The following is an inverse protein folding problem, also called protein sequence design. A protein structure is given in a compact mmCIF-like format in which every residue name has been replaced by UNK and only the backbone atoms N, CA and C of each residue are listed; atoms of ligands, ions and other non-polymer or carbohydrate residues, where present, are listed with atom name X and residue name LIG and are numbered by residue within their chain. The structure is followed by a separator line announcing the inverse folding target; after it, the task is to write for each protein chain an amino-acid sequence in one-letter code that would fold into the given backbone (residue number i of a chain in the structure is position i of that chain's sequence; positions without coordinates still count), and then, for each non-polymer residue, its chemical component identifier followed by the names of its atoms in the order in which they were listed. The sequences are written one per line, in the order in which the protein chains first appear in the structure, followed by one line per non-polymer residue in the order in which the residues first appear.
data_IF_832141316983
#
_entry.id   IF_832141316983
#
_cell.length_a   1.000
_cell.length_b   1.000
_cell.length_c   1.000
_cell.angle_alpha   90.00
_cell.angle_beta   90.00
_cell.angle_gamma   90.00
#
_symmetry.space_group_name_H-M   'P 1'
#
loop_
_entity.id
_entity.type
_entity.pdbx_description
1 polymer ?
#
# COMPACT_ATOMS: atom_id res chain seq x y z
N UNK A 1 -9.66 -26.46 1.94
CA UNK A 1 -8.65 -25.40 1.43
C UNK A 1 -8.38 -24.18 2.60
N UNK A 2 -7.69 -24.05 3.41
CA UNK A 2 -7.33 -23.29 4.49
C UNK A 2 -7.16 -21.81 3.98
N UNK A 3 -7.76 -20.64 4.75
CA UNK A 3 -7.37 -19.40 3.92
C UNK A 3 -6.05 -18.99 3.94
N UNK A 4 -5.05 -19.67 4.69
CA UNK A 4 -3.63 -19.27 4.71
C UNK A 4 -2.92 -19.95 3.08
N UNK A 5 -3.68 -21.27 2.74
CA UNK A 5 -3.35 -21.59 1.36
C UNK A 5 -3.95 -21.07 0.21
N UNK A 6 -4.96 -20.31 0.27
CA UNK A 6 -5.39 -19.23 -0.95
C UNK A 6 -4.39 -18.09 -0.97
N UNK A 7 -4.38 -17.33 0.55
CA UNK A 7 -3.82 -16.14 0.26
C UNK A 7 -2.42 -16.30 -0.17
N UNK A 8 -1.63 -17.51 0.10
CA UNK A 8 -0.40 -18.00 -0.51
C UNK A 8 -0.16 -17.94 -1.96
N UNK A 9 -1.66 -18.53 -2.55
CA UNK A 9 -1.52 -18.44 -3.88
C UNK A 9 -1.84 -17.06 -4.49
N UNK A 10 -2.81 -16.64 -4.11
CA UNK A 10 -2.66 -15.13 -4.56
C UNK A 10 -1.61 -14.25 -4.48
N UNK A 11 -0.68 -14.81 -3.66
CA UNK A 11 0.97 -14.30 -3.73
C UNK A 11 1.79 -14.46 -4.94
N UNK A 12 0.98 -15.79 -5.21
CA UNK A 12 2.48 -16.21 -6.31
C UNK A 12 1.79 -15.46 -7.99
N UNK A 13 0.68 -15.27 -8.15
CA UNK A 13 -0.04 -14.12 -9.08
C UNK A 13 0.76 -13.05 -9.13
N UNK A 14 0.84 -12.21 -8.51
CA UNK A 14 1.88 -11.33 -8.09
C UNK A 14 2.73 -10.65 -9.14
N UNK A 15 3.05 -9.79 -9.95
CA UNK A 15 4.46 -9.52 -9.98
C UNK A 15 5.45 -9.52 -9.19
N UNK A 16 6.67 -9.97 -9.35
CA UNK A 16 7.48 -9.70 -8.43
C UNK A 16 8.12 -7.93 -8.64
N UNK A 17 8.70 -7.36 -7.15
CA UNK A 17 9.01 -6.40 -7.04
C UNK A 17 10.32 -6.31 -7.01
N UNK A 18 11.22 -5.11 -7.56
CA UNK A 18 12.46 -5.06 -7.33
C UNK A 18 12.82 -5.34 -5.86
N UNK A 19 14.16 -6.11 -5.69
CA UNK A 19 14.98 -6.32 -4.58
C UNK A 19 15.73 -5.13 -3.88
N UNK A 20 14.83 -4.46 -3.14
CA UNK A 20 15.55 -2.83 -2.02
C UNK A 20 16.89 -3.44 -2.15
N UNK A 21 17.65 -3.72 -1.91
CA UNK A 21 18.87 -4.09 -0.62
C UNK A 21 19.45 -4.47 -1.99
N UNK A 22 19.13 -4.58 -2.89
CA UNK A 22 20.26 -4.14 -4.59
C UNK A 22 20.22 -3.66 -5.73
N UNK A 23 19.38 -2.23 -5.09
CA UNK A 23 19.58 -0.91 -6.02
C UNK A 23 19.66 0.24 -5.01
N UNK A 24 19.63 0.09 -3.60
CA UNK A 24 20.11 0.94 -3.13
C UNK A 24 19.06 1.25 -1.59
N UNK A 25 19.88 1.54 -0.71
CA UNK A 25 18.83 1.92 1.05
C UNK A 25 18.02 2.97 0.81
N UNK A 26 17.84 3.55 -0.60
CA UNK A 26 16.92 4.94 -0.90
C UNK A 26 15.44 4.51 -1.62
N UNK A 27 14.41 4.83 -0.77
CA UNK A 27 13.13 4.77 -1.10
C UNK A 27 13.10 5.50 -2.91
N UNK A 28 13.51 6.51 -3.35
CA UNK A 28 13.66 6.85 -4.44
C UNK A 28 14.26 6.21 -5.34
N UNK A 29 15.76 5.92 -5.28
CA UNK A 29 15.88 4.94 -6.28
C UNK A 29 15.28 3.73 -6.35
N UNK A 30 14.21 3.24 -5.53
CA UNK A 30 13.72 1.92 -5.59
C UNK A 30 12.70 2.46 -6.19
N UNK A 31 11.43 3.52 -6.10
CA UNK A 31 10.43 3.64 -6.65
C UNK A 31 10.44 4.01 -7.94
N UNK A 32 11.90 4.47 -8.39
CA UNK A 32 12.10 4.50 -10.00
C UNK A 32 12.77 3.15 -10.61
N UNK A 33 13.52 2.37 -9.86
CA UNK A 33 13.34 0.53 -10.53
C UNK A 33 11.94 -0.03 -10.38
N UNK A 34 11.09 0.48 -9.78
CA UNK A 34 9.66 -0.22 -10.11
C UNK A 34 9.31 0.37 -11.09
N UNK A 35 9.41 1.16 -11.11
CA UNK A 35 8.61 2.27 -12.52
C UNK A 35 9.07 1.34 -13.80
N UNK A 36 10.98 1.35 -13.77
CA UNK A 36 11.31 0.88 -15.12
C UNK A 36 11.49 -0.56 -14.99
N UNK A 37 10.79 -1.34 -14.15
CA UNK A 37 10.10 -2.79 -14.16
C UNK A 37 9.44 -3.38 -15.22
N UNK A 38 8.46 -2.13 -15.62
CA UNK A 38 7.20 -2.22 -16.18
C UNK A 38 5.94 -3.11 -15.65
N UNK A 39 6.26 -3.56 -14.27
CA UNK A 39 5.82 -4.73 -13.26
C UNK A 39 4.36 -4.25 -13.49
N UNK A 40 3.69 -3.19 -13.66
CA UNK A 40 2.18 -2.78 -13.59
C UNK A 40 2.20 -2.44 -11.84
N UNK A 41 3.06 -2.81 -11.00
CA UNK A 41 2.51 -1.59 -9.50
C UNK A 41 3.41 -0.45 -10.20
N UNK A 42 2.21 0.21 -8.83
CA UNK A 42 2.31 1.65 -9.27
C UNK A 42 2.05 2.41 -7.64
N UNK A 43 3.08 3.47 -7.42
CA UNK A 43 2.83 3.97 -6.09
C UNK A 43 1.78 4.81 -6.03
N UNK A 44 1.44 4.78 -4.62
CA UNK A 44 -0.34 5.51 -4.22
C UNK A 44 0.31 5.98 -3.01
N UNK A 45 0.52 7.53 -3.99
CA UNK A 45 1.47 8.66 -2.52
C UNK A 45 0.37 9.41 -1.35
N UNK A 46 -1.28 9.01 -2.48
CA UNK A 46 -2.06 10.34 -1.20
C UNK A 46 -3.26 8.84 -1.25
N UNK A 47 -4.20 9.02 0.07
CA UNK A 47 -5.22 8.80 0.40
C UNK A 47 -6.15 9.22 0.98
N UNK A 48 -7.61 8.43 1.42
CA UNK A 48 -8.87 9.16 1.82
C UNK A 48 -9.15 10.27 1.71
N UNK A 49 -10.64 10.21 1.84
CA UNK A 49 -10.92 11.59 1.36
C UNK A 49 -10.51 12.99 0.90
N UNK A 50 -9.69 13.00 1.52
CA UNK A 50 -8.83 14.69 1.04
C UNK A 50 -7.29 14.89 1.18
N UNK A 51 -6.48 13.14 0.49
CA UNK A 51 -5.28 13.12 -0.23
C UNK A 51 -4.35 13.19 0.89
N UNK A 52 -4.60 12.78 2.37
CA UNK A 52 -3.55 12.53 2.80
C UNK A 52 -2.63 11.63 2.33
N UNK A 53 -1.46 12.19 2.99
CA UNK A 53 -0.18 11.28 2.54
C UNK A 53 -0.33 9.98 2.99
N UNK A 54 -0.88 9.24 2.30
CA UNK A 54 -0.45 7.30 2.61
C UNK A 54 0.53 6.54 3.61
N UNK A 55 2.04 7.28 3.10
CA UNK A 55 3.28 7.10 4.08
C UNK A 55 4.11 8.18 4.05
N UNK A 56 4.91 8.50 4.55
CA UNK A 56 5.90 8.73 5.07
C UNK A 56 7.42 9.10 3.77
N UNK A 57 7.09 9.75 2.99
CA UNK A 57 8.51 9.57 1.60
C UNK A 57 9.64 9.71 2.27
N UNK A 58 10.79 9.73 1.67
CA UNK A 58 11.25 8.23 0.97
C UNK A 58 10.91 6.91 1.78
N UNK A 59 10.69 6.69 3.12
CA UNK A 59 10.82 5.81 3.56
C UNK A 59 9.88 4.84 3.97
N UNK A 60 8.34 5.25 4.08
CA UNK A 60 7.16 4.62 3.81
C UNK A 60 6.95 4.86 2.41
N UNK A 61 6.48 3.62 1.68
CA UNK A 61 5.84 3.74 0.36
C UNK A 61 4.69 2.73 0.08
N UNK A 62 3.92 3.29 -0.69
CA UNK A 62 3.03 2.05 -0.92
C UNK A 62 2.46 2.03 -2.32
N UNK A 63 2.25 0.36 -2.62
CA UNK A 63 2.17 0.48 -4.25
C UNK A 63 0.78 -0.41 -4.16
N UNK A 64 0.17 -0.11 -5.27
CA UNK A 64 -1.21 -1.16 -5.70
C UNK A 64 -0.59 -1.89 -6.95
N UNK A 65 -1.47 -2.65 -6.99
CA UNK A 65 -1.41 -4.04 -8.21
C UNK A 65 -2.67 -3.65 -8.41
N UNK A 66 -3.03 -4.07 -9.79
CA UNK A 66 -4.25 -4.24 -10.27
C UNK A 66 -4.01 -5.46 -11.30
N UNK A 67 -4.29 -6.47 -11.28
CA UNK A 67 -4.52 -8.04 -12.15
C UNK A 67 -5.28 -7.98 -12.68
N UNK A 68 -5.93 -9.52 -13.36
CA UNK A 68 -7.09 -9.25 -13.67
C UNK A 68 -8.05 -10.38 -12.77
N UNK A 69 -6.92 -10.76 -11.71
CA UNK A 69 -7.45 -12.32 -11.06
C UNK A 69 -7.06 -12.25 -9.14
N UNK A 70 -6.44 -11.20 -9.43
CA UNK A 70 -5.60 -10.58 -8.04
C UNK A 70 -5.04 -8.63 -8.03
N UNK A 71 -5.22 -8.47 -6.94
CA UNK A 71 -5.43 -6.98 -6.78
C UNK A 71 -4.33 -6.97 -5.12
N UNK A 72 -2.74 -6.67 -5.50
CA UNK A 72 -1.62 -6.53 -4.54
C UNK A 72 -1.58 -4.82 -3.88
N UNK A 73 -1.30 -5.16 -2.75
CA UNK A 73 -0.50 -3.80 -2.05
C UNK A 73 0.60 -4.30 -1.84
N UNK A 74 1.62 -3.46 -1.69
CA UNK A 74 3.04 -3.73 -1.27
C UNK A 74 3.52 -2.58 -0.35
N UNK A 75 3.81 -2.84 0.89
CA UNK A 75 4.54 -1.27 1.65
C UNK A 75 6.37 -1.95 1.85
N UNK A 76 7.13 -0.61 1.13
CA UNK A 76 8.26 -0.61 1.35
C UNK A 76 8.52 -0.01 2.92
N UNK A 77 9.55 -0.01 4.08
CA UNK A 77 9.85 0.49 4.62
C UNK A 77 11.26 0.79 5.09
N UNK A 78 12.20 1.55 4.62
CA UNK A 78 13.35 1.65 4.57
C UNK A 78 14.41 0.17 4.05
N UNK A 79 13.89 -0.52 3.33
CA UNK A 79 14.20 -1.47 2.30
C UNK A 79 13.43 -2.84 2.20
N UNK A 80 12.63 -2.90 3.74
CA UNK A 80 11.94 -4.00 3.74
C UNK A 80 10.59 -4.22 2.86
N UNK A 81 10.24 -5.16 2.63
CA UNK A 81 9.05 -5.11 1.64
C UNK A 81 8.00 -6.52 2.62
N UNK A 82 6.90 -5.52 2.47
CA UNK A 82 5.87 -6.48 3.02
C UNK A 82 4.79 -6.22 1.87
N UNK A 83 4.62 -7.39 1.04
CA UNK A 83 3.52 -7.75 0.22
C UNK A 83 1.97 -8.91 0.42
N UNK A 84 0.83 -8.05 0.19
CA UNK A 84 -0.12 -8.66 0.35
C UNK A 84 -1.42 -8.91 -1.01
N UNK A 85 -2.06 -9.85 -1.19
CA UNK A 85 -2.80 -10.36 -2.41
C UNK A 85 -4.03 -10.36 -2.15
N UNK A 86 -4.80 -9.69 -2.52
CA UNK A 86 -6.70 -10.01 -2.43
C UNK A 86 -7.31 -10.32 -3.70
N UNK A 87 -8.24 -10.89 -3.65
CA UNK A 87 -9.40 -11.41 -4.49
C UNK A 87 -10.58 -10.31 -5.25
N UNK A 88 -10.04 -9.01 -5.04
CA UNK A 88 -11.09 -7.89 -4.92
C UNK A 88 -10.37 -6.69 -4.51
N UNK A 89 -10.92 -5.50 -5.55
CA UNK A 89 -9.42 -4.20 -5.20
C UNK A 89 -10.39 -4.09 -3.69
N UNK A 90 -12.03 -4.20 -3.85
CA UNK A 90 -12.29 -3.25 -2.16
C UNK A 90 -11.50 -4.11 -0.94
N UNK A 91 -11.15 -5.37 -1.15
CA UNK A 91 -10.20 -6.00 -0.14
C UNK A 91 -9.08 -5.14 0.00
N UNK A 92 -8.50 -5.01 -1.10
CA UNK A 92 -7.03 -4.30 -1.04
C UNK A 92 -7.24 -2.98 -0.71
N UNK A 93 -8.44 -2.04 -0.54
CA UNK A 93 -8.59 -0.79 -0.23
C UNK A 93 -8.82 -0.71 1.18
N UNK A 94 -9.63 -2.25 1.69
CA UNK A 94 -9.54 -1.77 3.45
C UNK A 94 -8.32 -1.90 3.68
N UNK A 95 -7.14 -2.77 2.99
CA UNK A 95 -6.22 -2.55 3.67
C UNK A 95 -5.18 -2.05 3.62
N UNK A 96 -5.57 -1.09 2.51
CA UNK A 96 -4.71 -0.07 2.50
C UNK A 96 -5.53 1.48 3.65
N UNK A 97 -6.81 0.87 3.83
CA UNK A 97 -7.30 2.19 5.12
C UNK A 97 -6.43 1.93 6.16
N UNK A 98 -6.36 0.68 6.13
CA UNK A 98 -5.57 0.01 7.67
C UNK A 98 -4.28 0.38 7.46
N UNK A 99 -3.39 0.32 6.54
CA UNK A 99 -2.23 1.16 6.31
C UNK A 99 -2.20 2.99 6.37
N UNK A 100 -3.14 3.54 5.88
CA UNK A 100 -3.06 4.71 6.10
C UNK A 100 -3.49 5.29 7.56
N UNK A 101 -4.47 4.24 8.09
CA UNK A 101 -4.56 4.86 9.61
C UNK A 101 -3.50 4.41 10.52
N UNK A 102 -2.46 3.22 10.72
CA UNK A 102 -1.94 3.35 11.38
C UNK A 102 -0.30 4.75 11.12
N UNK A 103 -0.18 4.52 9.64
CA UNK A 103 1.01 5.81 9.41
C UNK A 103 0.24 7.05 10.04
N UNK A 104 -1.27 7.10 9.55
CA UNK A 104 -1.65 8.86 9.96
C UNK A 104 -1.51 8.65 11.90
N UNK A 105 -1.49 7.74 12.26
CA UNK A 105 -1.59 7.95 14.00
C UNK A 105 -0.31 8.18 14.05
N UNK A 106 1.06 7.75 13.30
CA UNK A 106 2.37 7.81 13.99
C UNK A 106 3.14 9.65 13.26
N UNK A 107 2.24 9.48 12.58
CA UNK A 107 3.34 10.90 11.47
C UNK A 107 2.61 11.98 11.05
N UNK A 108 1.31 12.33 12.09
CA UNK A 108 0.66 13.35 11.98
C UNK A 108 0.45 13.93 10.40
N UNK A 109 0.02 13.02 9.88
CA UNK A 109 -0.72 13.34 8.09
C UNK A 109 -1.72 13.07 7.67
N UNK A 110 -2.35 12.76 8.65
CA UNK A 110 -3.96 12.41 8.34
C UNK A 110 -4.80 13.25 9.20
N UNK A 111 -6.40 12.92 9.15
CA UNK A 111 -7.27 13.84 9.53
C UNK A 111 -6.45 14.31 11.41
N UNK A 112 -7.05 15.40 11.84
CA UNK A 112 -7.06 16.04 12.94
C UNK A 112 -7.90 15.12 14.17
N UNK A 113 -8.78 14.82 13.69
CA UNK A 113 -9.62 14.12 14.62
C UNK A 113 -9.77 12.67 14.11
N UNK A 114 -8.20 11.98 13.90
CA UNK A 114 -8.20 10.68 13.74
C UNK A 114 -8.20 9.55 15.15
N UNK A 115 -9.44 8.66 15.07
CA UNK A 115 -9.48 7.42 16.03
C UNK A 115 -8.24 6.76 16.12
N UNK A 116 -7.78 6.52 17.91
CA UNK A 116 -7.08 5.23 18.06
C UNK A 116 -7.05 4.04 17.21
N UNK A 117 -8.49 3.54 17.48
CA UNK A 117 -8.67 2.37 17.25
C UNK A 117 -9.41 2.40 15.33
N UNK A 118 -8.85 1.37 14.60
CA UNK A 118 -9.39 1.33 13.42
C UNK A 118 -10.68 1.27 13.06
N UNK A 119 -11.22 0.77 13.75
CA UNK A 119 -12.90 0.20 13.53
C UNK A 119 -13.48 1.51 14.40
N UNK A 120 -13.41 2.58 14.97
CA UNK A 120 -14.33 3.77 15.13
C UNK A 120 -13.56 5.07 14.11
N UNK A 121 -13.30 4.68 12.68
CA UNK A 121 -12.59 5.59 12.15
C UNK A 121 -13.99 5.50 11.63
N UNK A 122 -14.27 7.43 11.00
CA UNK A 122 -15.73 7.49 10.43
C UNK A 122 -15.26 7.16 8.53
N UNK A 123 -16.12 5.91 8.08
CA UNK A 123 -16.32 5.75 6.66
C UNK A 123 -15.76 7.33 5.38
N UNK A 124 -16.39 8.01 6.09
CA UNK A 124 -15.40 9.93 5.66
C UNK A 124 -14.54 9.98 5.28
N UNK A 125 -13.26 9.01 5.84
CA UNK A 125 -11.65 8.99 6.25
C UNK A 125 -11.09 8.18 5.24
N UNK A 126 -11.77 7.09 4.78
CA UNK A 126 -11.37 5.93 3.85
C UNK A 126 -11.40 6.09 2.36
N UNK A 127 -10.36 5.68 1.60
CA UNK A 127 -10.03 5.92 0.26
C UNK A 127 -10.51 5.44 -0.93
N UNK A 128 -9.95 5.56 -1.56
CA UNK A 128 -9.46 6.08 -2.43
C UNK A 128 -9.89 7.64 -2.60
N UNK A 129 -8.08 8.57 -2.73
CA UNK A 129 -8.70 9.52 -2.89
C UNK A 129 -9.05 9.52 -4.31
N UNK A 130 -9.84 10.77 -4.69
CA UNK A 130 -9.78 10.50 -6.56
C UNK A 130 -9.28 12.22 -7.27
N UNK A 131 -9.06 13.07 -6.12
CA UNK A 131 -8.87 14.25 -7.12
C UNK A 131 -7.46 14.73 -7.01
N UNK A 132 -6.99 13.29 -7.87
CA UNK A 132 -6.05 13.71 -9.13
C UNK A 132 -6.02 14.16 -10.30
#
# INVERSE_FOLDING_TARGET
MSDEAKISKLVQKLPKLPISWEIGRYGYDWMDAVEESGSGWFVVPLWGSKGWNLGSWPHVIVLHYNGDEVYGVATYVEGDLTIRAYATPTQREVATDMIAHFYWLHNDSGPEDLPERFGDVPAKYFGPYLGW
#
